data_IF_865694886660
#
_entry.id   IF_865694886660
#
_cell.length_a   1.000
_cell.length_b   1.000
_cell.length_c   1.000
_cell.angle_alpha   90.00
_cell.angle_beta   90.00
_cell.angle_gamma   90.00
#
_symmetry.space_group_name_H-M   'P 1'
#
loop_
_entity.id
_entity.type
_entity.pdbx_description
1 polymer ?
#
# COMPACT_ATOMS: atom_id res chain seq x y z
N UNK A 1 -2.32 23.10 -7.72
CA UNK A 1 -2.96 21.34 -7.33
C UNK A 1 -1.28 20.65 -7.51
N UNK A 2 -1.20 19.86 -5.63
CA UNK A 2 -0.14 19.45 -5.62
C UNK A 2 -0.08 17.64 -6.10
N UNK A 3 0.27 17.27 -7.45
CA UNK A 3 0.20 16.18 -8.05
C UNK A 3 0.00 14.76 -6.78
N UNK A 4 -0.68 14.20 -7.61
CA UNK A 4 -1.01 12.79 -6.19
C UNK A 4 0.10 12.03 -7.03
N UNK A 5 0.88 11.57 -5.92
CA UNK A 5 2.18 10.72 -6.59
C UNK A 5 1.21 9.06 -5.44
N UNK A 6 0.49 9.14 -5.17
CA UNK A 6 -0.12 7.46 -4.63
C UNK A 6 -0.92 6.92 -4.48
N UNK A 7 -1.47 5.87 -5.30
CA UNK A 7 -2.74 5.65 -5.19
C UNK A 7 -3.05 4.43 -4.17
N UNK A 8 -4.00 4.83 -3.19
CA UNK A 8 -4.31 3.65 -2.21
C UNK A 8 -5.36 3.00 -2.96
N UNK A 9 -5.15 1.51 -3.14
CA UNK A 9 -6.78 0.74 -3.50
C UNK A 9 -6.94 -0.14 -2.90
N UNK A 10 -8.19 -0.83 -2.92
CA UNK A 10 -8.59 -1.65 -1.87
C UNK A 10 -9.72 -2.93 -2.61
N UNK A 11 -10.13 -4.03 -2.04
CA UNK A 11 -11.30 -4.65 -3.17
C UNK A 11 -12.31 -4.75 -2.33
N UNK A 12 -12.45 -3.89 -0.89
CA UNK A 12 -14.26 -3.21 -0.41
C UNK A 12 -13.76 -2.55 0.33
N UNK A 13 -15.13 -2.10 0.55
CA UNK A 13 -14.96 -1.33 1.93
C UNK A 13 -14.90 -1.57 3.32
N UNK A 14 -15.03 -3.01 3.24
CA UNK A 14 -14.20 -3.79 4.63
C UNK A 14 -12.44 -3.57 4.95
N UNK A 15 -12.01 -3.52 3.59
CA UNK A 15 -10.48 -3.20 3.60
C UNK A 15 -9.99 -2.21 4.50
N UNK A 16 -10.96 -0.98 4.25
CA UNK A 16 -10.79 0.47 5.03
C UNK A 16 -10.26 -0.05 6.41
N UNK A 17 -10.31 -0.35 6.97
CA UNK A 17 -10.42 -0.59 8.71
C UNK A 17 -8.75 -0.64 8.69
N UNK A 18 -8.44 -1.47 7.62
CA UNK A 18 -6.71 -1.25 7.74
C UNK A 18 -5.77 -0.23 6.81
N UNK A 19 -6.29 -0.09 5.51
CA UNK A 19 -5.83 0.86 4.79
C UNK A 19 -5.84 1.86 4.95
N UNK A 20 -7.27 2.31 5.78
CA UNK A 20 -6.53 4.10 6.80
C UNK A 20 -5.35 4.07 7.34
N UNK A 21 -4.68 3.37 7.74
CA UNK A 21 -3.15 3.36 8.66
C UNK A 21 -2.41 3.38 8.09
N UNK A 22 -2.47 3.47 6.50
CA UNK A 22 -1.66 3.49 5.35
C UNK A 22 -2.02 5.06 4.23
N UNK A 23 -2.75 5.53 4.83
CA UNK A 23 -3.95 7.12 3.98
C UNK A 23 -2.95 7.84 5.14
N UNK A 24 -3.21 7.39 6.65
CA UNK A 24 -2.58 8.26 7.52
C UNK A 24 -1.18 8.52 7.79
N UNK A 25 -0.21 7.61 7.47
CA UNK A 25 1.53 7.85 7.16
C UNK A 25 1.67 8.68 6.07
N UNK A 26 0.90 8.55 4.85
CA UNK A 26 1.20 9.15 3.57
C UNK A 26 0.37 10.84 4.19
N UNK A 27 -0.72 10.75 4.87
CA UNK A 27 -0.86 12.72 5.22
C UNK A 27 0.05 12.91 6.12
N UNK A 28 0.89 12.26 6.71
CA UNK A 28 1.50 12.61 8.17
C UNK A 28 2.74 12.97 7.18
N UNK A 29 3.23 12.41 6.52
CA UNK A 29 4.28 12.54 5.60
C UNK A 29 4.18 13.80 4.43
N UNK A 30 2.56 14.69 4.19
CA UNK A 30 2.70 15.22 3.14
C UNK A 30 2.17 14.49 1.82
N UNK A 31 2.60 13.31 1.82
CA UNK A 31 2.22 12.67 0.33
C UNK A 31 0.77 12.83 -0.57
N UNK A 32 0.65 13.29 -1.62
CA UNK A 32 -0.55 13.74 -2.44
C UNK A 32 -1.08 12.30 -2.21
N UNK A 33 -2.50 11.71 -1.72
CA UNK A 33 -2.97 10.42 -2.74
C UNK A 33 -4.33 10.38 -2.43
N UNK A 34 -4.55 9.22 -3.86
CA UNK A 34 -5.82 8.89 -3.78
C UNK A 34 -6.14 7.83 -2.79
N UNK A 35 -7.57 7.60 -2.81
CA UNK A 35 -8.22 6.34 -2.16
C UNK A 35 -9.48 5.82 -2.96
N UNK A 36 -9.14 4.89 -3.36
CA UNK A 36 -10.53 4.16 -4.51
C UNK A 36 -10.73 2.45 -3.81
N UNK A 37 -11.60 2.58 -3.87
CA UNK A 37 -12.35 0.83 -3.73
C UNK A 37 -12.48 0.15 -5.61
N UNK A 38 -12.00 -1.03 -5.58
CA UNK A 38 -11.64 -1.59 -6.88
C UNK A 38 -11.55 -3.08 -6.22
N UNK A 39 -12.84 -3.89 -6.71
CA UNK A 39 -12.82 -5.19 -6.28
C UNK A 39 -11.77 -5.94 -8.00
N UNK A 40 -11.47 -7.17 -7.68
CA UNK A 40 -10.82 -7.58 -8.86
C UNK A 40 -11.87 -8.71 -9.27
N UNK A 41 -12.80 -8.85 -8.52
CA UNK A 41 -13.95 -9.76 -9.09
C UNK A 41 -14.88 -9.11 -8.90
N UNK A 42 -15.40 -8.06 -8.58
CA UNK A 42 -16.59 -7.51 -8.47
C UNK A 42 -16.94 -6.75 -9.47
N UNK A 43 -15.72 -5.56 -9.78
CA UNK A 43 -15.49 -4.54 -10.51
C UNK A 43 -14.26 -4.71 -11.79
N UNK A 44 -14.50 -5.71 -12.23
CA UNK A 44 -13.41 -6.27 -13.26
C UNK A 44 -12.48 -5.08 -14.33
N UNK A 45 -14.16 -4.07 -15.01
CA UNK A 45 -13.98 -3.50 -15.97
C UNK A 45 -13.36 -2.00 -14.98
N UNK A 46 -13.25 -1.48 -14.24
CA UNK A 46 -13.29 -0.44 -13.12
C UNK A 46 -11.49 -0.76 -13.01
N UNK A 47 -11.25 -2.10 -12.52
CA UNK A 47 -9.70 -2.79 -12.73
C UNK A 47 -8.59 -2.23 -13.83
N UNK A 48 -9.18 -2.40 -14.45
CA UNK A 48 -8.78 -2.48 -16.64
C UNK A 48 -8.40 -1.17 -16.37
N UNK A 49 -9.66 -0.37 -16.21
CA UNK A 49 -9.43 1.00 -16.96
C UNK A 49 -8.66 1.80 -15.83
N UNK A 50 -8.33 1.26 -14.34
CA UNK A 50 -7.70 1.97 -13.73
C UNK A 50 -6.43 1.64 -14.14
N UNK A 51 -6.25 0.88 -14.15
CA UNK A 51 -4.68 0.01 -14.13
C UNK A 51 -3.67 0.57 -15.95
N UNK A 52 -4.69 1.07 -16.70
CA UNK A 52 -4.12 1.13 -17.92
C UNK A 52 -4.32 3.04 -17.58
N UNK A 53 -4.75 3.26 -17.27
CA UNK A 53 -4.77 5.03 -16.77
C UNK A 53 -3.93 5.67 -15.86
N UNK A 54 -3.78 4.74 -14.93
CA UNK A 54 -2.96 5.05 -13.36
C UNK A 54 -1.18 5.90 -13.75
N UNK A 55 -0.24 5.11 -15.05
CA UNK A 55 0.73 6.09 -15.29
C UNK A 55 0.61 7.14 -15.87
N UNK A 56 -0.43 7.53 -17.05
CA UNK A 56 -0.74 8.97 -17.09
C UNK A 56 -1.36 9.78 -16.45
N UNK A 57 -1.44 9.28 -15.43
CA UNK A 57 -2.01 10.46 -13.88
C UNK A 57 -1.37 10.75 -13.15
N UNK A 58 -0.02 10.32 -13.34
CA UNK A 58 1.10 10.42 -12.47
C UNK A 58 1.59 9.93 -11.38
N UNK A 59 0.68 9.08 -11.00
CA UNK A 59 0.92 8.09 -9.96
C UNK A 59 2.62 7.20 -9.90
N UNK A 60 3.15 6.96 -8.89
CA UNK A 60 3.94 6.92 -9.21
C UNK A 60 4.61 5.51 -7.87
N UNK A 61 3.18 5.11 -7.34
CA UNK A 61 3.64 4.07 -6.79
C UNK A 61 1.66 3.63 -6.42
N UNK A 62 1.54 2.23 -6.53
CA UNK A 62 0.26 1.57 -5.84
C UNK A 62 0.12 1.10 -5.11
N UNK A 63 -0.58 1.25 -3.78
CA UNK A 63 -0.75 0.33 -2.69
C UNK A 63 -2.05 -0.28 -2.78
N UNK A 64 -1.57 -1.39 -2.61
CA UNK A 64 -3.39 -2.60 -2.91
C UNK A 64 -3.33 -3.25 -1.89
N UNK A 65 -4.26 -2.90 -1.13
CA UNK A 65 -5.24 -4.18 -0.06
C UNK A 65 -6.06 -5.02 -0.26
N UNK A 66 -6.39 -6.28 0.06
CA UNK A 66 -6.91 -7.46 -0.44
C UNK A 66 -7.00 -8.23 0.43
N UNK A 67 -7.82 -9.36 0.55
CA UNK A 67 -8.18 -10.51 1.85
C UNK A 67 -8.50 -11.42 0.87
N UNK A 68 -8.08 -12.48 1.56
CA UNK A 68 -9.00 -14.23 1.15
C UNK A 68 -7.80 -14.23 -0.29
N UNK A 69 -9.24 -14.58 -1.00
CA UNK A 69 -8.67 -14.43 -2.46
C UNK A 69 -8.38 -12.90 -2.98
N UNK A 70 -6.66 -12.79 -2.67
CA UNK A 70 -6.43 -11.42 -2.31
C UNK A 70 -5.96 -11.45 -4.08
N UNK A 71 -6.86 -11.22 -4.99
CA UNK A 71 -6.16 -10.93 -6.37
C UNK A 71 -5.82 -10.04 -6.96
N UNK A 72 -6.63 -8.79 -6.18
CA UNK A 72 -6.23 -7.08 -6.53
C UNK A 72 -5.07 -6.56 -6.72
N UNK A 73 -4.21 -6.85 -6.03
CA UNK A 73 -2.01 -6.67 -6.29
C UNK A 73 -1.63 -7.21 -7.46
N UNK A 74 -1.92 -8.19 -7.70
CA UNK A 74 -1.51 -8.75 -9.26
C UNK A 74 -2.16 -8.84 -10.39
N UNK A 75 -3.48 -8.86 -10.22
CA UNK A 75 -4.27 -8.03 -11.40
C UNK A 75 -3.99 -6.77 -12.04
N UNK A 76 -4.15 -6.14 -10.85
CA UNK A 76 -2.89 -4.68 -11.09
C UNK A 76 -1.32 -4.38 -11.65
N UNK A 77 -0.65 -5.31 -10.86
CA UNK A 77 0.96 -5.38 -11.14
C UNK A 77 0.86 -6.28 -13.08
N UNK A 78 -0.17 -6.93 -13.78
CA UNK A 78 -0.13 -7.36 -14.60
C UNK A 78 -0.36 -6.42 -15.89
N UNK A 79 -1.28 -4.99 -15.31
CA UNK A 79 -1.41 -4.28 -16.06
C UNK A 79 -0.98 -3.21 -16.29
N UNK A 80 -0.09 -2.69 -15.46
CA UNK A 80 0.91 -1.31 -15.22
C UNK A 80 2.29 -1.75 -14.96
N UNK A 81 2.77 -0.57 -15.12
CA UNK A 81 4.35 -0.54 -15.03
C UNK A 81 4.59 0.11 -13.85
N UNK A 82 3.61 0.80 -13.25
CA UNK A 82 4.11 1.38 -11.94
C UNK A 82 4.23 0.20 -10.59
N UNK A 83 4.99 0.86 -10.10
CA UNK A 83 5.33 -0.42 -8.70
C UNK A 83 3.66 -0.59 -7.99
N UNK A 84 3.90 -2.00 -7.54
CA UNK A 84 2.56 -2.11 -6.96
C UNK A 84 2.92 -2.55 -5.44
N UNK A 85 2.33 -2.65 -4.65
CA UNK A 85 2.67 -2.83 -3.37
C UNK A 85 1.25 -3.73 -2.75
N UNK A 86 1.35 -4.98 -2.39
CA UNK A 86 0.23 -5.67 -1.64
C UNK A 86 0.15 -5.60 -0.45
N UNK A 87 -0.93 -5.35 0.09
CA UNK A 87 -0.86 -5.61 1.59
C UNK A 87 -2.19 -6.42 1.74
N UNK A 88 -1.59 -7.62 2.78
CA UNK A 88 -2.75 -8.57 2.84
C UNK A 88 -3.29 -8.28 3.83
N UNK A 89 -4.95 -8.40 3.59
CA UNK A 89 -5.56 -8.29 4.57
C UNK A 89 -5.99 -9.30 5.30
N UNK A 90 -6.06 -9.07 6.86
CA UNK A 90 -6.65 -10.30 7.94
C UNK A 90 -7.83 -10.88 7.51
N UNK A 91 -7.61 -12.06 7.09
CA UNK A 91 -9.28 -12.86 6.94
C UNK A 91 -9.49 -13.33 8.36
N UNK A 92 -11.09 -13.70 8.22
CA UNK A 92 -11.58 -14.41 9.19
C UNK A 92 -11.08 -16.32 10.05
N UNK A 93 -10.94 -16.57 8.37
CA UNK A 93 -11.10 -18.32 7.56
C UNK A 93 -9.50 -18.94 7.99
N UNK A 94 -8.62 -17.64 7.69
CA UNK A 94 -7.16 -17.95 7.79
C UNK A 94 -6.19 -17.19 8.49
N UNK A 95 -6.48 -16.19 9.02
CA UNK A 95 -5.76 -15.32 9.99
C UNK A 95 -5.22 -14.51 8.73
N UNK A 96 -5.77 -14.30 7.71
CA UNK A 96 -4.62 -13.08 6.50
C UNK A 96 -3.78 -14.49 5.84
N UNK A 97 -3.28 -15.46 6.22
CA UNK A 97 -2.57 -16.66 5.30
C UNK A 97 -2.82 -16.66 3.77
N UNK A 98 -3.88 -17.23 3.94
CA UNK A 98 -4.55 -17.20 2.40
C UNK A 98 -4.54 -15.65 1.73
N UNK A 99 -4.71 -14.39 2.25
CA UNK A 99 -4.38 -13.12 1.56
C UNK A 99 -2.51 -13.01 1.14
N UNK A 100 -2.07 -13.71 2.33
CA UNK A 100 -0.73 -13.36 1.86
C UNK A 100 0.33 -14.42 0.60
N UNK A 101 -0.42 -15.30 0.77
CA UNK A 101 -0.13 -16.17 -0.53
C UNK A 101 -0.94 -15.91 -1.72
N UNK A 102 -2.10 -15.75 -1.53
CA UNK A 102 -2.73 -15.16 -2.88
C UNK A 102 -2.01 -13.56 -3.25
N UNK A 103 -0.97 -12.95 -2.30
CA UNK A 103 -0.24 -11.87 -3.11
C UNK A 103 1.19 -12.12 -3.36
N UNK A 104 1.76 -13.16 -2.31
CA UNK A 104 3.23 -13.42 -2.58
C UNK A 104 3.46 -14.18 -3.84
N UNK A 105 2.92 -15.08 -4.19
CA UNK A 105 3.28 -16.55 -5.08
C UNK A 105 2.74 -15.76 -6.49
N UNK A 106 3.55 -14.59 -6.55
CA UNK A 106 3.20 -13.88 -8.50
C UNK A 106 4.51 -14.94 -9.59
N UNK A 107 3.77 -14.75 -10.55
CA UNK A 107 4.15 -15.62 -11.62
C UNK A 107 5.68 -14.98 -12.25
N UNK A 108 6.91 -15.27 -12.32
CA UNK A 108 7.69 -14.64 -12.88
C UNK A 108 7.33 -13.60 -14.03
N UNK A 109 7.62 -12.13 -14.22
CA UNK A 109 7.57 -11.02 -14.84
C UNK A 109 5.96 -10.28 -14.69
N UNK A 110 5.91 -10.48 -13.36
CA UNK A 110 5.10 -9.70 -12.85
C UNK A 110 5.00 -9.55 -11.62
N UNK A 111 5.87 -8.82 -10.99
CA UNK A 111 6.48 -8.78 -9.31
C UNK A 111 5.37 -8.05 -8.84
N UNK A 112 5.16 -8.36 -7.43
CA UNK A 112 4.28 -7.62 -6.63
C UNK A 112 4.95 -7.44 -4.98
N UNK A 113 5.53 -6.06 -4.68
CA UNK A 113 5.72 -5.92 -3.08
C UNK A 113 5.23 -6.83 -1.88
N UNK A 114 4.78 -8.00 -1.49
CA UNK A 114 4.14 -7.81 -0.66
C UNK A 114 4.59 -7.82 1.05
N UNK A 115 3.89 -6.79 1.28
CA UNK A 115 3.89 -6.69 2.98
C UNK A 115 3.46 -7.27 3.98
N UNK A 116 3.53 -7.10 5.56
CA UNK A 116 2.72 -7.94 6.35
C UNK A 116 1.38 -7.52 6.67
N UNK A 117 0.91 -8.53 7.20
CA UNK A 117 -0.82 -8.25 7.25
C UNK A 117 -0.95 -7.54 8.36
N UNK A 118 -2.16 -7.17 7.70
CA UNK A 118 -3.01 -6.05 8.36
C UNK A 118 -2.17 -4.75 8.54
N UNK A 119 -2.26 -4.04 10.01
CA UNK A 119 -2.04 -2.70 9.88
C UNK A 119 -0.27 -2.52 9.66
N UNK A 120 0.09 -2.95 10.71
CA UNK A 120 1.61 -3.30 10.18
C UNK A 120 1.96 -3.41 8.71
N UNK A 121 1.28 -3.79 7.87
CA UNK A 121 1.69 -4.10 6.37
C UNK A 121 1.38 -2.65 5.28
N UNK A 122 0.14 -1.76 6.00
CA UNK A 122 -0.26 -1.34 5.73
C UNK A 122 0.83 0.16 5.76
N UNK A 123 1.09 0.57 6.95
CA UNK A 123 1.86 1.34 7.61
C UNK A 123 3.13 1.39 6.44
N UNK A 124 3.78 0.04 6.86
CA UNK A 124 5.25 -0.32 6.02
C UNK A 124 4.81 -0.20 4.86
N UNK A 125 4.00 -0.16 4.17
CA UNK A 125 3.34 -0.28 2.79
C UNK A 125 3.56 1.16 2.21
N UNK A 126 2.73 2.59 3.03
CA UNK A 126 3.35 3.79 2.80
C UNK A 126 4.27 4.22 3.01
N UNK A 127 5.38 3.76 4.45
CA UNK A 127 6.60 4.14 4.28
C UNK A 127 7.69 3.85 2.99
N UNK A 128 7.39 2.60 2.87
CA UNK A 128 8.08 1.76 1.59
C UNK A 128 7.95 3.03 0.37
N UNK A 129 6.45 3.53 -0.21
CA UNK A 129 6.37 3.92 -1.01
C UNK A 129 6.92 5.73 -1.23
N UNK A 130 7.27 6.14 0.21
CA UNK A 130 7.59 7.36 1.07
C UNK A 130 9.12 6.84 0.14
N UNK A 131 9.79 5.47 0.85
CA UNK A 131 11.09 5.65 0.58
C UNK A 131 11.32 5.51 -1.08
N UNK A 132 10.53 5.25 -2.35
CA UNK A 132 10.33 5.07 -3.43
C UNK A 132 11.00 6.69 -4.39
N UNK A 133 9.60 7.86 -3.64
CA UNK A 133 9.21 8.60 -3.86
C UNK A 133 10.70 9.90 -3.52
N UNK A 134 11.29 9.44 -2.06
CA UNK A 134 12.64 10.27 -1.67
C UNK A 134 13.76 9.79 -2.31
N UNK A 135 14.01 8.34 -3.37
CA UNK A 135 15.00 8.62 -4.02
C UNK A 135 15.39 9.63 -5.55
N UNK A 136 13.74 10.56 -5.58
CA UNK A 136 14.29 11.50 -6.66
C UNK A 136 13.55 13.03 -6.12
N UNK A 137 13.36 12.94 -4.31
CA UNK A 137 13.05 14.44 -3.66
C UNK A 137 13.26 14.25 -2.92
N UNK A 138 14.28 15.13 -2.24
CA UNK A 138 14.97 15.19 -1.19
C UNK A 138 14.48 16.03 0.00
N UNK A 139 13.02 16.72 -0.29
CA UNK A 139 12.22 17.31 0.83
C UNK A 139 11.48 16.22 1.42
N UNK A 140 11.27 15.08 0.45
CA UNK A 140 10.72 13.60 0.64
C UNK A 140 11.61 12.71 1.89
N UNK A 141 12.60 12.66 1.18
CA UNK A 141 13.65 12.13 1.70
C UNK A 141 13.56 12.67 3.24
N UNK A 142 13.95 14.26 3.51
CA UNK A 142 14.35 14.42 4.95
C UNK A 142 12.98 13.94 5.83
N UNK A 143 12.02 14.39 5.34
CA UNK A 143 10.65 14.02 5.81
C UNK A 143 10.44 12.72 6.78
N UNK A 144 11.04 11.89 5.45
CA UNK A 144 11.23 10.11 5.91
C UNK A 144 12.26 9.97 7.37
N UNK A 145 13.40 10.25 7.11
CA UNK A 145 14.17 10.46 8.22
C UNK A 145 13.75 11.12 9.59
N UNK A 146 12.99 12.58 9.20
CA UNK A 146 12.86 12.93 10.54
C UNK A 146 11.39 11.71 11.10
N UNK A 147 10.66 11.33 10.04
CA UNK A 147 9.79 10.43 10.85
C UNK A 147 10.76 8.82 11.38
N UNK A 148 11.37 8.69 11.26
CA UNK A 148 12.44 7.50 11.52
C UNK A 148 13.05 7.74 13.16
N UNK A 149 13.60 9.08 12.71
CA UNK A 149 14.08 9.65 14.16
C UNK A 149 12.64 9.70 15.20
N UNK A 150 11.97 10.14 14.86
CA UNK A 150 10.78 10.58 15.86
C UNK A 150 10.14 9.14 16.30
N UNK A 151 10.00 7.93 15.68
CA UNK A 151 10.14 6.79 15.77
C UNK A 151 10.84 5.83 16.92
N UNK A 152 12.23 6.56 16.56
CA UNK A 152 13.23 5.98 17.31
C UNK A 152 13.48 6.35 18.97
N UNK A 153 13.50 7.96 18.83
CA UNK A 153 12.85 8.75 20.37
C UNK A 153 11.29 8.14 20.94
N UNK A 154 10.49 7.42 20.60
CA UNK A 154 9.22 7.29 20.96
C UNK A 154 9.63 5.39 21.78
N UNK A 155 10.69 4.82 21.49
CA UNK A 155 10.94 3.41 22.24
C UNK A 155 11.67 3.41 23.30
N UNK A 156 10.72 3.42 24.58
CA UNK A 156 11.70 3.44 25.72
C UNK A 156 12.93 2.80 26.02
N UNK A 157 13.97 3.12 27.03
CA UNK A 157 14.73 2.33 27.03
C UNK A 157 14.76 0.83 28.28
N UNK A 158 13.92 1.51 29.02
CA UNK A 158 13.13 0.32 30.04
C UNK A 158 11.67 -0.04 29.54
N UNK A 159 11.11 -1.04 30.37
CA UNK A 159 9.74 -0.82 30.25
C UNK A 159 9.08 -0.45 31.27
N UNK A 160 7.86 -0.02 30.74
CA UNK A 160 7.16 1.42 31.83
C UNK A 160 5.78 0.34 32.26
N UNK A 161 5.05 0.48 33.44
CA UNK A 161 4.31 -0.49 34.09
C UNK A 161 2.81 0.31 33.38
N UNK A 162 2.27 -0.29 32.99
CA UNK A 162 0.75 0.14 32.52
C UNK A 162 -0.42 1.23 33.71
#
# INVERSE_FOLDING_TARGET
MDEILVSVIMGSQSDWQTMKSCCRILDDLNIQNERKIISAHRTPNRLFEYSEKVHQRGIKVIIAGAGGAAHLPGRVASKTCVPVRGVPIMSKALSGLDSVYSILQMPKGCPVATMAIGIPGAINSALFATSILALSNEKIATDLRYWHEMQTARVPEAPEDE
#
